data_IF_058839381506
#
_entry.id   IF_058839381506
#
_cell.length_a   1.000
_cell.length_b   1.000
_cell.length_c   1.000
_cell.angle_alpha   90.00
_cell.angle_beta   90.00
_cell.angle_gamma   90.00
#
_symmetry.space_group_name_H-M   'P 1'
#
loop_
_entity.id
_entity.type
_entity.pdbx_description
1 polymer ?
#
# COMPACT_ATOMS: atom_id res chain seq x y z
N UNK A 1 -46.61 3.86 4.77
CA UNK A 1 -47.12 2.51 6.13
C UNK A 1 -45.97 2.18 6.80
N UNK A 2 -46.56 2.56 8.26
CA UNK A 2 -45.34 2.92 9.31
C UNK A 2 -45.08 1.41 10.16
N UNK A 3 -43.63 0.76 10.11
CA UNK A 3 -43.39 -0.62 10.83
C UNK A 3 -42.84 0.08 11.47
N UNK A 4 -42.85 -0.31 13.02
CA UNK A 4 -42.86 0.28 14.69
C UNK A 4 -41.47 -1.07 14.87
N UNK A 5 -40.55 -0.44 14.95
CA UNK A 5 -39.02 -1.33 15.51
C UNK A 5 -39.83 -1.68 16.98
N UNK A 6 -39.92 -3.17 17.35
CA UNK A 6 -39.67 -3.42 19.04
C UNK A 6 -38.16 -3.61 18.95
N UNK A 7 -37.40 -3.86 20.15
CA UNK A 7 -36.19 -3.94 20.21
C UNK A 7 -36.52 -5.20 21.29
N UNK A 8 -35.53 -6.20 20.58
CA UNK A 8 -35.63 -7.39 21.25
C UNK A 8 -34.24 -7.72 22.20
N UNK A 9 -34.25 -7.50 23.42
CA UNK A 9 -33.26 -7.86 24.61
C UNK A 9 -33.06 -9.03 24.95
N UNK A 10 -31.48 -9.11 24.44
CA UNK A 10 -30.75 -10.91 24.31
C UNK A 10 -29.78 -10.54 26.00
N UNK A 11 -30.12 -11.36 26.56
CA UNK A 11 -29.24 -11.17 28.18
C UNK A 11 -28.47 -12.62 27.48
N UNK A 12 -26.90 -12.29 27.49
CA UNK A 12 -25.95 -13.02 27.78
C UNK A 12 -26.00 -13.35 28.58
N UNK A 13 -25.55 -14.39 29.59
CA UNK A 13 -24.83 -14.71 30.86
C UNK A 13 -23.25 -14.94 30.54
N UNK A 14 -22.71 -14.25 31.83
CA UNK A 14 -21.53 -14.40 31.81
C UNK A 14 -20.66 -15.56 32.27
N UNK A 15 -20.04 -16.18 32.09
CA UNK A 15 -19.27 -17.39 32.75
C UNK A 15 -17.79 -17.43 32.40
N UNK A 16 -17.56 -16.90 34.01
CA UNK A 16 -16.50 -16.93 34.54
C UNK A 16 -15.58 -18.16 34.56
N UNK A 17 -14.37 -18.04 33.69
CA UNK A 17 -12.98 -19.04 34.33
C UNK A 17 -11.62 -18.34 34.72
N UNK A 18 -11.42 -19.05 35.91
CA UNK A 18 -10.22 -18.70 36.68
C UNK A 18 -9.48 -19.13 36.33
N UNK A 19 -8.06 -18.69 36.37
CA UNK A 19 -6.94 -19.66 36.45
C UNK A 19 -6.00 -18.35 36.51
N UNK A 20 -5.33 -18.88 37.97
CA UNK A 20 -4.17 -18.99 38.86
C UNK A 20 -2.67 -18.55 37.94
N UNK A 21 -2.31 -17.44 38.31
CA UNK A 21 -0.98 -17.27 38.81
C UNK A 21 0.30 -18.31 39.02
N UNK A 22 1.81 -18.27 38.75
CA UNK A 22 2.59 -18.84 39.01
C UNK A 22 3.83 -17.68 38.72
N UNK A 23 4.60 -17.69 40.14
CA UNK A 23 5.68 -16.63 40.10
C UNK A 23 6.98 -17.52 39.67
N UNK A 24 8.24 -17.01 39.55
CA UNK A 24 9.49 -17.22 39.72
C UNK A 24 10.67 -15.98 39.20
N UNK A 25 11.27 -15.78 39.96
CA UNK A 25 12.17 -14.46 40.29
C UNK A 25 13.57 -14.54 39.30
N UNK A 26 14.34 -13.47 39.28
CA UNK A 26 15.38 -13.54 38.28
C UNK A 26 16.59 -13.81 38.47
N UNK A 27 17.82 -13.73 38.42
CA UNK A 27 19.46 -13.75 39.03
C UNK A 27 19.54 -12.36 38.18
N UNK A 28 20.30 -12.16 39.31
CA UNK A 28 21.43 -10.95 39.58
C UNK A 28 22.41 -10.90 38.96
N UNK A 29 22.72 -8.84 38.77
CA UNK A 29 23.94 -8.48 38.20
C UNK A 29 25.28 -9.03 38.73
N UNK A 30 25.80 -8.64 38.09
CA UNK A 30 27.61 -8.95 38.34
C UNK A 30 28.34 -7.90 37.44
N UNK A 31 29.02 -6.93 38.59
CA UNK A 31 29.23 -5.27 38.61
C UNK A 31 31.22 -5.70 38.13
N UNK A 32 31.73 -5.54 37.12
CA UNK A 32 33.01 -4.58 37.22
C UNK A 32 33.54 -3.52 36.32
N UNK A 33 33.63 -2.52 36.89
CA UNK A 33 34.81 -1.19 36.49
C UNK A 33 34.77 -0.85 35.32
N UNK A 34 34.83 0.33 34.97
CA UNK A 34 35.87 1.73 34.67
C UNK A 34 37.08 1.59 33.88
N UNK A 35 37.13 1.96 32.53
CA UNK A 35 38.87 2.95 32.23
C UNK A 35 37.94 4.25 31.88
N UNK A 36 38.35 5.59 32.35
CA UNK A 36 38.55 6.66 32.00
C UNK A 36 39.69 7.20 31.03
N UNK A 37 39.53 7.75 29.73
CA UNK A 37 40.86 8.62 29.44
C UNK A 37 40.05 9.69 28.50
N UNK A 38 40.22 10.87 29.07
CA UNK A 38 40.43 12.09 28.64
C UNK A 38 41.35 12.67 27.72
N UNK A 39 40.85 12.98 26.62
CA UNK A 39 41.24 13.99 25.78
C UNK A 39 41.22 15.09 25.12
N UNK A 40 40.87 16.14 25.58
CA UNK A 40 40.17 17.54 24.94
C UNK A 40 41.09 17.81 23.92
N UNK A 41 40.69 18.67 22.87
CA UNK A 41 40.82 19.32 21.77
C UNK A 41 39.89 20.42 21.66
N UNK A 42 39.92 21.60 21.08
CA UNK A 42 39.53 23.19 21.46
C UNK A 42 38.57 23.58 20.16
N UNK A 43 38.09 24.51 20.39
CA UNK A 43 36.28 24.48 18.78
C UNK A 43 37.08 25.49 17.67
N UNK A 44 36.72 24.58 17.01
CA UNK A 44 36.64 25.58 15.63
C UNK A 44 35.09 26.53 15.75
N UNK A 45 35.35 27.42 15.77
CA UNK A 45 34.52 28.40 15.33
C UNK A 45 33.95 28.84 13.63
N UNK A 46 32.95 28.35 13.71
CA UNK A 46 32.11 28.81 12.30
C UNK A 46 31.22 30.03 12.37
N UNK A 47 31.30 31.14 11.47
CA UNK A 47 30.75 31.86 11.75
C UNK A 47 29.34 31.93 11.27
N UNK A 48 28.64 32.46 11.93
CA UNK A 48 26.98 32.96 12.06
C UNK A 48 26.62 34.03 10.73
N UNK A 49 25.65 33.75 10.27
CA UNK A 49 25.39 34.60 8.77
C UNK A 49 23.61 34.70 9.06
N UNK A 50 22.98 35.86 9.38
CA UNK A 50 21.49 35.86 9.77
C UNK A 50 20.76 35.65 8.48
N UNK A 51 19.54 34.60 8.85
CA UNK A 51 18.87 34.49 7.57
C UNK A 51 18.20 35.67 6.71
N UNK A 52 17.95 36.21 5.77
CA UNK A 52 17.52 36.65 4.46
C UNK A 52 15.63 35.83 4.66
N UNK A 53 15.03 36.91 5.19
CA UNK A 53 13.30 36.51 4.31
C UNK A 53 13.63 37.27 3.40
N UNK A 54 13.09 36.44 2.14
CA UNK A 54 12.48 36.47 0.84
C UNK A 54 11.17 35.82 0.36
N UNK A 55 10.34 36.43 0.78
CA UNK A 55 9.03 35.38 0.49
C UNK A 55 8.65 35.42 -1.30
N UNK A 56 8.52 34.67 -2.18
CA UNK A 56 8.44 34.67 -3.26
C UNK A 56 7.13 33.60 -3.66
N UNK A 57 6.50 34.14 -4.47
CA UNK A 57 5.22 33.32 -4.74
C UNK A 57 5.71 32.88 -6.11
N UNK A 58 5.70 32.08 -6.61
CA UNK A 58 5.83 31.50 -8.24
C UNK A 58 5.15 29.90 -8.57
N UNK A 59 4.57 30.51 -9.41
CA UNK A 59 3.78 29.37 -10.20
C UNK A 59 4.51 27.88 -10.63
N UNK A 60 4.16 26.89 -11.02
CA UNK A 60 5.52 25.73 -11.25
C UNK A 60 5.91 26.25 -12.70
N UNK A 61 7.14 26.01 -12.37
CA UNK A 61 7.91 25.99 -13.65
C UNK A 61 8.01 24.86 -14.51
N UNK A 62 7.69 24.72 -15.55
CA UNK A 62 7.58 23.79 -16.38
C UNK A 62 9.28 23.44 -17.22
N UNK A 63 9.49 22.44 -16.06
CA UNK A 63 11.20 21.71 -16.55
C UNK A 63 11.08 20.96 -17.90
N UNK A 64 11.58 21.58 -18.66
CA UNK A 64 11.75 20.34 -19.95
C UNK A 64 12.86 19.16 -19.54
N UNK A 65 12.41 18.38 -19.05
CA UNK A 65 12.68 17.02 -19.08
C UNK A 65 14.19 16.70 -20.24
N UNK A 66 15.47 16.89 -20.34
CA UNK A 66 15.94 16.36 -21.54
C UNK A 66 15.57 15.11 -22.04
N UNK A 67 14.80 14.57 -23.06
CA UNK A 67 14.56 13.68 -23.88
C UNK A 67 15.29 12.62 -24.38
N UNK A 68 16.39 12.13 -23.33
CA UNK A 68 17.49 11.31 -24.15
C UNK A 68 18.25 10.56 -22.47
N UNK A 69 17.52 10.22 -21.33
CA UNK A 69 18.53 9.65 -20.50
C UNK A 69 16.67 8.27 -20.29
N UNK A 70 17.47 7.24 -20.79
CA UNK A 70 16.99 5.62 -19.93
C UNK A 70 16.69 5.86 -18.65
N UNK A 71 14.91 6.00 -18.56
CA UNK A 71 14.57 6.07 -17.21
C UNK A 71 14.18 4.06 -17.07
N UNK A 72 13.61 3.93 -15.38
CA UNK A 72 13.66 2.82 -15.57
C UNK A 72 12.68 3.13 -13.95
N UNK A 73 11.65 2.56 -14.08
CA UNK A 73 10.33 3.00 -12.81
C UNK A 73 9.74 1.83 -12.34
N UNK A 74 9.59 1.56 -11.45
CA UNK A 74 9.16 0.44 -10.77
C UNK A 74 7.26 0.94 -10.75
N UNK A 75 6.24 0.58 -10.84
CA UNK A 75 5.01 0.60 -10.77
C UNK A 75 5.04 0.30 -9.51
N UNK A 76 3.67 1.07 -8.78
CA UNK A 76 3.18 0.78 -7.46
C UNK A 76 4.26 1.14 -6.62
N UNK A 77 5.03 0.47 -5.65
CA UNK A 77 5.64 1.30 -4.85
C UNK A 77 7.26 0.09 -5.03
N UNK A 78 8.73 1.16 -4.33
CA UNK A 78 9.69 0.69 -4.19
C UNK A 78 9.64 -0.32 -2.87
N UNK A 79 8.61 -0.29 -1.90
CA UNK A 79 8.54 -1.14 -0.94
C UNK A 79 7.46 -2.01 -1.35
N UNK A 80 7.55 -3.45 -1.22
CA UNK A 80 6.60 -4.41 -1.09
C UNK A 80 6.72 -5.33 0.06
N UNK A 81 5.38 -5.55 0.54
CA UNK A 81 4.76 -6.45 1.46
C UNK A 81 4.65 -7.71 0.83
N UNK A 82 5.12 -8.70 1.95
CA UNK A 82 4.39 -10.07 1.41
C UNK A 82 4.15 -10.65 2.82
N UNK A 83 3.24 -11.76 2.95
CA UNK A 83 2.91 -11.85 3.93
C UNK A 83 3.40 -14.09 3.96
N UNK A 84 3.35 -14.32 2.82
CA UNK A 84 3.84 -15.94 2.12
C UNK A 84 5.19 -15.66 1.65
N UNK A 85 5.77 -14.45 1.04
CA UNK A 85 7.16 -14.66 -0.16
C UNK A 85 6.71 -15.25 -0.97
N UNK A 86 5.39 -14.81 -1.60
CA UNK A 86 5.72 -14.86 -3.29
C UNK A 86 5.41 -13.34 -3.33
N UNK A 87 6.02 -12.87 -4.42
CA UNK A 87 6.23 -11.36 -4.46
C UNK A 87 6.44 -11.29 -6.08
N UNK A 88 5.67 -9.85 -6.33
CA UNK A 88 5.84 -9.64 -7.99
C UNK A 88 6.17 -8.04 -7.99
N UNK A 89 7.39 -8.07 -8.75
CA UNK A 89 8.11 -6.67 -8.66
C UNK A 89 7.37 -6.32 -10.28
N UNK A 90 6.91 -5.39 -10.63
CA UNK A 90 6.87 -4.80 -11.89
C UNK A 90 6.84 -3.15 -12.23
N UNK A 91 7.50 -3.09 -13.46
CA UNK A 91 7.85 -1.32 -13.73
C UNK A 91 7.88 -1.33 -15.14
N UNK A 92 8.39 -0.14 -15.21
CA UNK A 92 8.87 0.69 -17.27
C UNK A 92 9.77 0.83 -17.21
N UNK A 93 10.19 0.30 -18.06
CA UNK A 93 11.47 1.37 -18.77
C UNK A 93 11.32 1.79 -19.97
N UNK A 94 11.69 3.33 -20.28
CA UNK A 94 11.78 4.28 -21.05
C UNK A 94 11.53 3.60 -22.67
N UNK A 95 12.21 2.48 -22.75
CA UNK A 95 13.48 2.12 -24.03
C UNK A 95 13.13 0.37 -24.27
N UNK A 96 13.60 -0.30 -25.36
CA UNK A 96 13.04 -1.85 -25.28
C UNK A 96 14.60 -2.15 -24.41
N UNK A 97 13.89 -3.24 -23.38
CA UNK A 97 14.99 -3.10 -22.62
C UNK A 97 15.03 -4.87 -22.64
N UNK A 98 15.95 -5.82 -21.80
CA UNK A 98 16.10 -7.04 -21.21
C UNK A 98 16.42 -6.34 -19.73
N UNK A 99 15.17 -7.02 -18.82
CA UNK A 99 15.10 -6.49 -17.25
C UNK A 99 15.44 -7.65 -16.69
N UNK A 100 16.11 -7.65 -15.69
CA UNK A 100 16.66 -8.58 -14.57
C UNK A 100 15.69 -8.36 -12.71
N UNK A 101 15.37 -9.23 -11.99
CA UNK A 101 15.06 -8.70 -10.65
C UNK A 101 15.52 -9.86 -9.85
N UNK A 102 16.63 -9.28 -8.98
CA UNK A 102 16.94 -10.51 -8.03
C UNK A 102 17.37 -11.16 -8.84
N UNK A 103 18.33 -10.75 -10.00
CA UNK A 103 18.92 -12.34 -10.74
C UNK A 103 17.98 -12.87 -11.68
N UNK A 104 16.69 -13.02 -11.52
CA UNK A 104 16.38 -14.03 -12.19
C UNK A 104 15.85 -13.04 -13.53
N UNK A 105 15.60 -13.05 -14.55
CA UNK A 105 14.95 -12.94 -15.92
C UNK A 105 13.46 -12.44 -15.76
N UNK A 106 13.24 -10.88 -16.00
CA UNK A 106 11.56 -10.67 -15.64
C UNK A 106 10.69 -11.27 -17.29
N UNK A 107 9.99 -11.21 -17.20
CA UNK A 107 8.72 -10.81 -18.32
C UNK A 107 8.51 -9.77 -18.77
N UNK A 108 8.60 -9.67 -19.98
CA UNK A 108 8.38 -8.30 -20.78
C UNK A 108 7.51 -8.18 -21.34
N UNK A 109 6.72 -6.87 -21.74
CA UNK A 109 5.61 -6.96 -22.50
C UNK A 109 5.11 -5.21 -23.01
N UNK A 110 4.51 -5.02 -23.67
CA UNK A 110 4.41 -3.89 -24.34
C UNK A 110 5.70 -3.41 -25.30
N UNK A 111 5.21 -3.31 -26.58
CA UNK A 111 6.42 -2.72 -27.62
C UNK A 111 6.01 -1.69 -28.42
N UNK A 112 4.81 -0.85 -28.16
CA UNK A 112 4.02 0.00 -28.94
C UNK A 112 4.12 1.08 -28.51
N UNK A 113 5.63 2.16 -28.99
CA UNK A 113 5.76 3.04 -28.08
C UNK A 113 7.25 3.56 -27.19
N UNK A 114 8.18 1.93 -27.96
CA UNK A 114 9.28 2.37 -27.14
C UNK A 114 9.61 2.55 -25.97
N UNK A 115 8.38 1.81 -25.22
CA UNK A 115 8.70 1.81 -23.82
C UNK A 115 8.68 0.17 -23.11
N UNK A 116 9.18 -0.54 -22.60
CA UNK A 116 9.42 -1.98 -21.83
C UNK A 116 8.43 -1.91 -20.57
N UNK A 117 7.39 -2.54 -20.56
CA UNK A 117 7.18 -3.17 -19.34
C UNK A 117 7.20 -4.12 -19.00
N UNK A 118 7.73 -4.74 -17.01
CA UNK A 118 7.93 -5.94 -16.92
C UNK A 118 7.52 -6.48 -15.65
N UNK A 119 7.78 -7.88 -15.46
CA UNK A 119 7.74 -8.06 -14.24
C UNK A 119 8.20 -9.50 -13.91
N UNK A 120 8.47 -9.37 -12.79
CA UNK A 120 9.28 -10.63 -12.04
C UNK A 120 8.03 -11.27 -11.26
N UNK A 121 7.91 -12.47 -10.64
CA UNK A 121 7.42 -13.50 -9.44
C UNK A 121 8.84 -14.01 -8.89
N UNK A 122 9.23 -13.63 -7.62
CA UNK A 122 10.12 -13.97 -6.86
C UNK A 122 9.19 -14.66 -5.65
N UNK A 123 10.38 -15.81 -4.99
CA UNK A 123 9.73 -16.70 -3.73
C UNK A 123 11.28 -16.26 -2.95
N UNK A 124 10.53 -15.83 -1.87
CA UNK A 124 11.76 -14.99 -0.64
C UNK A 124 11.22 -15.48 0.98
N UNK A 125 12.65 -15.57 1.26
CA UNK A 125 12.23 -16.02 3.12
C UNK A 125 11.55 -15.15 3.94
N UNK A 126 11.30 -15.27 4.93
CA UNK A 126 10.56 -14.25 5.70
C UNK A 126 11.95 -13.19 5.79
N UNK A 127 11.87 -12.01 6.14
CA UNK A 127 12.80 -11.08 6.49
C UNK A 127 13.10 -9.62 5.28
N UNK A 128 13.90 -9.12 5.54
CA UNK A 128 14.45 -7.60 4.67
C UNK A 128 15.06 -8.18 3.83
N UNK A 129 14.70 -7.77 2.27
CA UNK A 129 15.55 -8.07 1.37
C UNK A 129 15.43 -6.77 0.05
N UNK A 130 16.70 -6.12 0.08
CA UNK A 130 17.17 -5.57 -1.30
C UNK A 130 17.08 -6.52 -2.35
N UNK A 131 16.11 -5.90 -3.55
CA UNK A 131 16.42 -7.02 -4.45
C UNK A 131 16.66 -5.99 -5.75
N UNK A 132 17.83 -5.98 -6.28
CA UNK A 132 18.42 -5.04 -7.31
C UNK A 132 17.30 -5.74 -8.66
N UNK A 133 17.09 -4.22 -9.67
CA UNK A 133 15.77 -4.42 -10.69
C UNK A 133 17.33 -4.02 -11.12
N UNK A 134 17.56 -4.53 -12.65
CA UNK A 134 18.67 -3.81 -13.75
C UNK A 134 18.00 -4.50 -14.71
N UNK A 135 17.95 -3.00 -16.01
CA UNK A 135 17.55 -2.90 -17.27
C UNK A 135 18.71 -2.88 -18.42
N UNK A 136 19.04 -3.62 -19.34
CA UNK A 136 19.91 -3.33 -20.28
C UNK A 136 19.12 -3.35 -21.41
N UNK A 137 19.30 -2.16 -21.99
CA UNK A 137 18.47 -1.20 -23.41
C UNK A 137 19.87 -2.41 -24.64
N UNK A 138 18.74 -2.19 -25.59
CA UNK A 138 19.47 -2.80 -26.85
C UNK A 138 20.77 -1.82 -27.09
N UNK A 139 21.18 -0.78 -26.69
CA UNK A 139 22.39 0.22 -27.05
C UNK A 139 23.22 -0.38 -26.06
N UNK A 140 22.89 -1.01 -25.16
CA UNK A 140 23.77 -1.71 -24.03
C UNK A 140 23.95 -0.41 -23.01
N UNK A 141 22.86 -0.02 -22.98
CA UNK A 141 23.17 1.16 -21.62
C UNK A 141 22.29 0.30 -20.31
N UNK A 142 22.73 0.43 -19.32
CA UNK A 142 22.18 -0.10 -18.29
C UNK A 142 21.99 1.07 -16.95
N UNK A 143 20.62 1.00 -16.64
CA UNK A 143 19.69 1.30 -15.62
C UNK A 143 19.70 0.10 -14.31
N UNK A 144 19.58 0.64 -13.17
CA UNK A 144 19.07 -0.02 -12.21
C UNK A 144 18.71 0.17 -11.01
N UNK A 145 17.59 0.20 -10.13
CA UNK A 145 17.05 0.62 -9.02
C UNK A 145 17.29 -0.71 -7.82
N UNK A 146 16.55 -0.57 -6.72
CA UNK A 146 16.66 -1.64 -5.70
C UNK A 146 14.73 -1.41 -5.36
N UNK A 147 14.46 -3.14 -5.34
CA UNK A 147 13.10 -2.65 -4.42
C UNK A 147 13.47 -3.34 -3.41
N UNK A 148 13.00 -2.50 -2.18
CA UNK A 148 12.68 -3.16 -0.55
C UNK A 148 11.47 -4.33 -0.78
N UNK A 149 12.21 -5.26 -0.19
CA UNK A 149 10.88 -6.59 0.07
C UNK A 149 11.31 -6.70 1.81
N UNK A 150 9.61 -7.15 2.34
CA UNK A 150 9.73 -6.93 3.45
C UNK A 150 8.75 -8.18 3.50
N UNK A 151 9.05 -9.56 3.74
CA UNK A 151 8.38 -10.66 4.08
C UNK A 151 7.92 -10.77 5.77
N UNK A 152 6.82 -10.74 5.87
CA UNK A 152 6.58 -11.03 7.71
C UNK A 152 5.33 -12.00 7.88
N UNK A 153 5.19 -12.99 7.90
CA UNK A 153 3.82 -13.66 8.15
C UNK A 153 2.76 -13.13 9.35
N UNK A 154 3.60 -12.51 10.09
CA UNK A 154 3.07 -11.80 11.05
C UNK A 154 2.11 -10.79 10.70
N UNK A 155 2.11 -10.14 9.50
CA UNK A 155 1.52 -8.98 8.46
C UNK A 155 0.04 -9.78 8.60
N UNK A 156 -1.19 -9.02 8.45
CA UNK A 156 -2.23 -9.55 8.59
C UNK A 156 -3.05 -9.11 7.12
N UNK A 157 -4.34 -9.57 6.28
CA UNK A 157 -4.21 -8.48 4.92
C UNK A 157 -6.11 -8.60 5.54
N UNK A 158 -6.68 -7.82 5.40
CA UNK A 158 -7.71 -7.58 5.39
C UNK A 158 -8.43 -6.03 4.41
N UNK A 159 -9.50 -6.55 3.36
CA UNK A 159 -10.44 -5.99 2.46
C UNK A 159 -11.08 -4.89 3.37
N UNK A 160 -11.35 -3.46 3.46
CA UNK A 160 -12.10 -2.71 3.73
C UNK A 160 -12.33 -1.07 2.90
N UNK A 161 -13.68 -0.61 2.58
CA UNK A 161 -13.79 0.66 2.52
C UNK A 161 -13.24 1.85 3.38
N UNK A 162 -12.27 2.27 2.75
CA UNK A 162 -11.82 3.90 3.69
C UNK A 162 -12.91 4.69 3.51
N UNK A 163 -13.44 4.97 4.76
CA UNK A 163 -14.51 6.11 4.72
C UNK A 163 -13.97 7.69 4.89
N UNK A 164 -13.10 7.55 5.98
CA UNK A 164 -12.25 8.88 6.28
C UNK A 164 -10.73 9.17 6.50
N UNK A 165 -9.65 9.67 6.26
CA UNK A 165 -8.52 9.75 5.89
C UNK A 165 -8.70 11.23 6.92
N UNK A 166 -7.54 10.84 8.32
CA UNK A 166 -7.04 12.10 8.74
C UNK A 166 -5.62 12.27 9.01
N UNK A 167 -4.99 13.04 7.72
CA UNK A 167 -3.40 13.28 7.59
C UNK A 167 -2.85 13.76 8.70
N UNK A 168 -3.75 14.28 10.04
CA UNK A 168 -3.02 15.05 10.72
C UNK A 168 -3.30 14.36 11.82
N UNK A 169 -3.80 13.22 12.57
CA UNK A 169 -3.53 12.20 13.33
C UNK A 169 -2.85 11.16 13.18
N UNK A 170 -2.46 11.06 11.88
CA UNK A 170 -1.97 9.79 10.87
C UNK A 170 -3.00 8.40 10.77
N UNK A 171 -4.72 8.63 10.96
CA UNK A 171 -5.16 7.56 10.80
C UNK A 171 -6.63 7.64 9.98
N UNK A 172 -6.77 6.45 9.87
CA UNK A 172 -8.10 6.15 8.73
C UNK A 172 -9.26 5.62 9.47
N UNK A 173 -10.15 5.84 9.27
CA UNK A 173 -11.49 4.66 9.37
C UNK A 173 -12.09 3.78 8.36
N UNK A 174 -11.85 2.78 8.45
CA UNK A 174 -11.90 1.92 7.76
C UNK A 174 -13.35 1.02 8.10
N UNK A 175 -14.42 0.60 6.80
CA UNK A 175 -15.15 -0.61 7.41
C UNK A 175 -14.55 -2.00 6.65
N UNK A 176 -14.85 -2.80 7.47
CA UNK A 176 -14.02 -3.89 6.40
C UNK A 176 -15.22 -4.82 5.91
N UNK A 177 -14.57 -5.38 5.10
CA UNK A 177 -15.79 -6.50 3.79
C UNK A 177 -15.10 -7.53 3.88
N UNK A 178 -16.16 -8.22 3.26
CA UNK A 178 -15.27 -9.68 2.33
C UNK A 178 -15.53 -9.66 0.82
N UNK A 179 -13.87 -10.16 0.27
CA UNK A 179 -13.57 -10.20 -0.75
C UNK A 179 -13.53 -11.73 -1.54
N UNK A 180 -15.03 -12.43 -2.01
CA UNK A 180 -15.78 -13.67 -2.36
C UNK A 180 -15.52 -13.83 -3.61
N UNK A 181 -14.62 -14.71 -4.23
CA UNK A 181 -14.94 -14.83 -5.41
C UNK A 181 -15.59 -16.41 -5.97
N UNK A 182 -16.26 -16.70 -7.18
CA UNK A 182 -16.39 -17.81 -7.67
C UNK A 182 -17.34 -18.51 -7.21
N UNK A 183 -17.51 -19.95 -6.59
CA UNK A 183 -18.39 -20.54 -5.99
C UNK A 183 -18.92 -19.55 -4.70
N UNK A 184 -17.98 -19.69 -4.01
CA UNK A 184 -18.24 -19.00 -2.80
C UNK A 184 -19.09 -17.57 -2.84
N UNK A 185 -18.41 -16.08 -3.34
CA UNK A 185 -19.05 -15.25 -4.28
C UNK A 185 -20.43 -15.42 -4.62
N UNK A 186 -20.81 -16.19 -5.29
CA UNK A 186 -22.58 -16.87 -5.74
C UNK A 186 -23.38 -17.35 -5.01
N UNK A 187 -22.83 -17.95 -4.20
CA UNK A 187 -23.21 -18.71 -2.89
C UNK A 187 -23.92 -17.30 -1.34
N UNK A 188 -23.03 -16.67 -1.52
CA UNK A 188 -22.59 -15.48 -0.73
C UNK A 188 -24.29 -14.35 -1.15
N UNK A 189 -24.17 -13.92 -2.52
CA UNK A 189 -24.93 -12.94 -2.99
C UNK A 189 -26.29 -13.83 -2.59
N UNK A 190 -26.64 -14.89 -3.07
CA UNK A 190 -27.78 -15.64 -2.83
C UNK A 190 -28.39 -15.86 -1.65
N UNK A 191 -27.11 -15.68 -0.77
CA UNK A 191 -27.96 -15.89 0.89
C UNK A 191 -28.41 -14.13 1.36
N UNK A 192 -27.20 -13.52 0.92
CA UNK A 192 -27.96 -11.74 1.28
C UNK A 192 -28.99 -11.53 0.29
N UNK A 193 -29.42 -12.23 -0.72
CA UNK A 193 -31.10 -12.31 -1.85
C UNK A 193 -30.67 -10.93 -2.74
N UNK A 194 -29.17 -10.82 -3.12
CA UNK A 194 -29.00 -9.67 -4.27
C UNK A 194 -29.24 -10.30 -5.37
N UNK A 195 -28.69 -11.98 -5.94
CA UNK A 195 -29.42 -12.64 -6.94
C UNK A 195 -29.95 -13.63 -5.94
N UNK A 196 -31.00 -14.34 -7.48
CA UNK A 196 -31.68 -15.93 -7.34
C UNK A 196 -30.86 -16.94 -7.49
N UNK A 197 -31.45 -18.08 -7.07
CA UNK A 197 -30.79 -19.33 -6.67
C UNK A 197 -30.85 -19.68 -8.94
N UNK A 198 -31.31 -19.42 -9.59
CA UNK A 198 -31.05 -19.53 -10.89
C UNK A 198 -30.39 -18.33 -12.04
N UNK A 199 -29.85 -17.70 -11.15
CA UNK A 199 -29.01 -16.35 -11.62
C UNK A 199 -27.64 -16.65 -11.69
N UNK A 200 -26.53 -15.99 -12.09
CA UNK A 200 -25.18 -15.90 -12.31
C UNK A 200 -25.10 -14.88 -11.76
N UNK A 201 -23.96 -14.77 -10.83
CA UNK A 201 -22.84 -13.40 -10.88
C UNK A 201 -22.43 -12.58 -11.53
N UNK A 202 -22.56 -11.67 -12.27
CA UNK A 202 -22.25 -10.91 -13.59
C UNK A 202 -20.46 -10.29 -13.33
N UNK A 203 -20.62 -10.25 -12.49
CA UNK A 203 -18.82 -10.13 -12.48
C UNK A 203 -18.31 -11.76 -11.15
N UNK A 204 -17.43 -12.37 -11.44
CA UNK A 204 -17.08 -13.49 -10.64
C UNK A 204 -16.14 -13.18 -8.97
N UNK A 205 -16.94 -12.12 -8.75
CA UNK A 205 -16.89 -11.75 -7.05
C UNK A 205 -17.94 -11.04 -6.55
N UNK A 206 -17.91 -11.05 -5.52
CA UNK A 206 -19.17 -9.94 -4.39
C UNK A 206 -18.19 -9.90 -3.42
N UNK A 207 -18.42 -8.66 -3.39
CA UNK A 207 -18.09 -7.94 -1.79
C UNK A 207 -19.06 -7.77 -1.02
N UNK A 208 -18.66 -8.66 0.35
CA UNK A 208 -20.06 -8.57 0.96
C UNK A 208 -19.38 -7.80 2.57
N UNK A 209 -20.53 -7.34 2.72
CA UNK A 209 -20.24 -6.70 4.71
C UNK A 209 -21.56 -7.00 5.04
N UNK A 210 -21.23 -8.11 6.17
CA UNK A 210 -22.39 -8.41 7.06
C UNK A 210 -21.69 -7.61 8.53
N UNK A 211 -21.09 -6.44 8.28
CA UNK A 211 -20.60 -6.24 9.91
C UNK A 211 -20.27 -4.36 9.91
N UNK A 212 -21.03 -3.46 9.48
CA UNK A 212 -20.33 -2.24 9.13
C UNK A 212 -20.29 -1.53 10.28
N UNK A 213 -19.43 -2.22 11.12
CA UNK A 213 -18.52 -1.90 12.16
C UNK A 213 -17.36 -0.54 11.49
N UNK A 214 -17.31 0.09 11.46
CA UNK A 214 -16.21 1.03 11.54
C UNK A 214 -15.11 1.21 12.57
N UNK A 215 -14.05 1.20 12.32
CA UNK A 215 -12.73 0.90 13.02
C UNK A 215 -11.57 1.96 12.58
N UNK A 216 -11.11 2.73 13.31
CA UNK A 216 -10.01 3.85 13.23
C UNK A 216 -8.90 3.10 13.43
N UNK A 217 -8.08 3.31 12.55
CA UNK A 217 -6.65 2.35 12.22
C UNK A 217 -5.28 3.44 12.75
N UNK A 218 -4.29 3.32 13.42
CA UNK A 218 -3.70 4.25 12.81
C UNK A 218 -2.81 3.49 11.63
N UNK A 219 -1.95 4.64 10.62
CA UNK A 219 -1.78 4.24 9.38
C UNK A 219 0.27 4.58 9.77
N UNK A 220 1.13 3.40 9.45
CA UNK A 220 2.56 3.99 9.14
C UNK A 220 3.26 4.95 8.61
N UNK A 221 3.82 6.06 9.04
CA UNK A 221 4.11 7.35 8.14
C UNK A 221 4.64 6.92 6.74
N UNK A 222 5.38 5.89 6.79
CA UNK A 222 5.90 5.36 5.73
C UNK A 222 5.00 4.40 4.99
N UNK A 223 3.87 3.79 5.22
CA UNK A 223 2.84 2.65 4.50
C UNK A 223 2.98 3.14 2.86
N UNK A 224 3.33 2.53 2.19
CA UNK A 224 2.89 3.01 0.75
C UNK A 224 1.20 2.80 0.81
N UNK A 225 0.80 3.36 -0.28
CA UNK A 225 -0.37 3.66 -0.40
C UNK A 225 -0.69 3.57 -2.17
N UNK A 226 -1.01 2.62 -2.76
CA UNK A 226 -1.01 1.69 -4.30
C UNK A 226 -2.17 2.07 -4.40
N UNK A 227 -2.48 3.18 -6.13
CA UNK A 227 -3.64 3.14 -6.19
C UNK A 227 -3.50 2.63 -7.93
N UNK A 228 -4.56 2.36 -8.60
CA UNK A 228 -4.77 2.33 -9.94
C UNK A 228 -5.25 3.52 -10.74
N UNK A 229 -3.90 3.78 -11.73
CA UNK A 229 -4.26 4.89 -12.62
C UNK A 229 -4.76 4.60 -13.54
N UNK A 230 -5.36 5.25 -14.73
CA UNK A 230 -6.14 5.17 -16.11
C UNK A 230 -6.14 6.59 -16.50
N UNK A 231 -5.33 6.33 -17.76
CA UNK A 231 -5.15 8.05 -18.21
C UNK A 231 -5.66 7.74 -19.69
N UNK A 232 -6.97 7.51 -20.25
CA UNK A 232 -7.68 7.07 -20.93
C UNK A 232 -7.03 7.69 -22.20
N UNK A 233 -7.24 8.96 -22.74
CA UNK A 233 -7.16 9.95 -23.62
C UNK A 233 -5.83 10.15 -24.09
N UNK A 234 -4.65 9.78 -22.75
CA UNK A 234 -2.97 10.42 -22.91
C UNK A 234 -1.80 9.21 -22.98
N UNK A 235 -2.57 7.94 -22.19
CA UNK A 235 -1.57 6.63 -21.38
C UNK A 235 -2.00 5.57 -21.33
N UNK A 236 -1.11 4.95 -20.18
CA UNK A 236 -1.74 3.51 -20.16
C UNK A 236 -2.76 3.47 -19.20
N UNK A 237 -3.77 2.48 -18.95
CA UNK A 237 -4.66 2.23 -17.83
C UNK A 237 -4.35 1.16 -17.12
N UNK A 238 -4.80 0.72 -16.12
CA UNK A 238 -4.14 -0.05 -15.37
C UNK A 238 -3.16 0.11 -14.39
N UNK A 239 -2.24 1.01 -14.39
CA UNK A 239 -0.61 1.41 -14.34
C UNK A 239 -0.99 1.39 -12.60
N UNK A 240 0.11 0.94 -11.62
CA UNK A 240 0.07 0.97 -10.16
C UNK A 240 0.87 2.28 -10.08
N UNK A 241 0.53 3.05 -8.69
CA UNK A 241 0.92 4.64 -8.75
C UNK A 241 0.99 4.42 -7.04
N UNK A 242 1.65 4.90 -6.49
CA UNK A 242 2.14 5.26 -4.85
C UNK A 242 2.11 6.66 -5.03
N UNK A 243 0.73 7.02 -3.77
CA UNK A 243 0.10 8.22 -3.30
C UNK A 243 1.11 8.67 -1.72
N UNK A 244 1.40 9.73 -1.64
CA UNK A 244 1.15 10.30 -0.28
C UNK A 244 -0.05 9.96 0.56
N UNK A 245 -0.28 10.03 1.90
CA UNK A 245 -1.66 9.99 2.54
C UNK A 245 -2.48 11.12 2.41
N UNK A 246 -1.88 12.22 2.30
CA UNK A 246 -2.41 13.52 1.56
C UNK A 246 -3.09 13.49 0.03
N UNK A 247 -2.50 13.08 -0.66
CA UNK A 247 -3.27 13.15 -1.76
C UNK A 247 -4.38 11.91 -1.63
N UNK A 248 -4.27 10.69 -0.60
CA UNK A 248 -4.94 9.59 -0.49
C UNK A 248 -6.64 10.24 0.56
N UNK A 249 -6.29 11.58 1.09
CA UNK A 249 -7.39 11.72 1.64
C UNK A 249 -7.96 12.63 0.53
N UNK A 250 -7.50 13.79 -0.48
CA UNK A 250 -8.02 14.34 -1.42
C UNK A 250 -8.90 13.26 -1.96
N UNK A 251 -8.19 12.26 -2.67
CA UNK A 251 -9.46 11.62 -3.48
C UNK A 251 -10.51 10.26 -2.63
N UNK A 252 -10.31 10.43 -1.43
CA UNK A 252 -11.34 9.77 -0.41
C UNK A 252 -12.71 10.49 0.00
N UNK A 253 -11.88 11.94 0.41
CA UNK A 253 -12.98 12.72 0.52
C UNK A 253 -14.28 13.55 0.02
N UNK A 254 -13.56 13.50 -1.50
CA UNK A 254 -14.57 13.69 -2.48
C UNK A 254 -14.79 12.89 -3.71
N UNK A 255 -15.57 11.42 -3.66
CA UNK A 255 -15.07 10.21 -4.12
C UNK A 255 -15.83 10.41 -5.38
N UNK A 256 -17.26 11.39 -6.01
CA UNK A 256 -17.93 11.76 -7.05
C UNK A 256 -16.79 12.65 -7.73
N UNK A 257 -16.26 13.35 -7.05
CA UNK A 257 -15.42 14.45 -7.88
C UNK A 257 -14.19 14.03 -8.61
N UNK A 258 -13.90 12.52 -7.85
CA UNK A 258 -12.49 12.17 -7.98
C UNK A 258 -12.27 11.37 -9.55
N UNK A 259 -13.43 10.67 -9.59
CA UNK A 259 -13.91 9.72 -11.26
C UNK A 259 -12.96 10.60 -12.20
N UNK A 260 -13.79 12.42 -12.12
CA UNK A 260 -12.99 13.51 -13.10
C UNK A 260 -11.63 13.93 -13.30
N UNK A 261 -10.50 13.64 -12.53
CA UNK A 261 -9.65 14.25 -11.92
C UNK A 261 -8.71 13.18 -12.97
N UNK A 262 -8.20 13.52 -14.12
CA UNK A 262 -7.16 13.13 -14.80
C UNK A 262 -6.25 11.61 -14.53
N UNK A 263 -5.91 10.66 -15.05
CA UNK A 263 -5.58 9.36 -13.98
C UNK A 263 -6.42 8.58 -13.05
N UNK A 264 -7.16 9.31 -12.48
CA UNK A 264 -8.55 8.74 -11.42
C UNK A 264 -9.47 8.29 -12.11
N UNK A 265 -10.06 7.87 -12.97
CA UNK A 265 -10.59 7.78 -13.93
C UNK A 265 -11.11 6.30 -13.60
N UNK A 266 -12.60 5.89 -13.23
CA UNK A 266 -12.82 4.33 -12.78
C UNK A 266 -11.93 3.86 -11.51
N UNK A 267 -11.01 4.16 -11.10
CA UNK A 267 -9.96 3.60 -10.42
C UNK A 267 -8.98 4.85 -9.74
N UNK A 268 -8.75 4.57 -8.36
CA UNK A 268 -8.56 5.43 -7.35
C UNK A 268 -9.42 7.07 -6.74
N UNK A 269 -10.71 5.89 -7.26
CA UNK A 269 -11.85 6.66 -6.42
C UNK A 269 -12.02 5.87 -5.06
N UNK A 270 -12.66 7.15 -4.07
CA UNK A 270 -12.84 6.63 -2.93
C UNK A 270 -13.74 6.00 -2.59
N UNK A 271 -14.63 5.51 -3.92
CA UNK A 271 -15.96 4.30 -3.77
C UNK A 271 -14.67 2.70 -4.06
N UNK A 272 -13.41 2.84 -4.06
CA UNK A 272 -12.79 1.40 -4.23
C UNK A 272 -12.58 1.12 -3.38
N UNK A 273 -12.85 -0.38 -3.06
CA UNK A 273 -12.44 -1.19 -1.73
C UNK A 273 -10.87 -1.57 -1.99
N UNK A 274 -10.21 -1.13 -0.68
CA UNK A 274 -9.01 -1.42 -0.26
C UNK A 274 -8.40 -2.30 0.57
N UNK A 275 -6.78 -3.05 -0.11
CA UNK A 275 -6.75 -4.10 0.84
C UNK A 275 -5.37 -3.53 1.82
N UNK A 276 -5.77 -3.48 3.20
CA UNK A 276 -5.25 -3.04 4.33
C UNK A 276 -4.04 -4.18 4.91
N UNK A 277 -2.86 -4.03 4.87
CA UNK A 277 -1.89 -4.54 4.96
C UNK A 277 -1.56 -4.53 6.69
N UNK A 278 -1.76 -5.12 7.61
CA UNK A 278 -1.72 -4.77 9.25
C UNK A 278 -0.94 -5.25 9.77
N UNK A 279 0.22 -4.47 10.54
CA UNK A 279 1.31 -5.08 11.02
C UNK A 279 1.44 -4.39 12.71
N UNK A 280 1.14 -4.78 13.78
CA UNK A 280 1.29 -4.93 15.14
C UNK A 280 -0.10 -3.93 15.75
N UNK A 281 -1.35 -4.14 14.72
CA UNK A 281 -2.49 -2.77 15.03
C UNK A 281 -2.40 -1.93 13.95
N UNK A 282 -1.10 -1.53 13.07
CA UNK A 282 -0.99 -0.42 12.42
C UNK A 282 -1.65 -0.61 11.15
N UNK A 283 -1.55 -0.11 9.82
CA UNK A 283 -1.95 -0.31 8.80
C UNK A 283 -0.53 0.10 7.79
N UNK A 284 0.29 -0.91 7.49
CA UNK A 284 1.59 -0.80 7.15
C UNK A 284 1.53 -0.96 5.45
N UNK A 285 0.41 -1.34 4.96
CA UNK A 285 0.33 -0.57 3.32
C UNK A 285 -1.31 -0.47 3.17
N UNK A 286 -1.50 0.36 2.02
CA UNK A 286 -2.85 0.65 1.51
C UNK A 286 -2.85 0.04 -0.01
N UNK A 287 -3.36 -0.56 -0.61
CA UNK A 287 -3.31 -1.30 -1.74
C UNK A 287 -5.12 -1.74 -2.11
N UNK A 288 -5.34 -0.93 -3.29
CA UNK A 288 -6.51 -0.50 -3.83
C UNK A 288 -6.73 -1.95 -4.66
N UNK A 289 -8.19 -3.13 -4.59
CA UNK A 289 -8.48 -3.66 -5.17
C UNK A 289 -9.13 -3.48 -6.21
N UNK A 290 -8.24 -4.30 -7.64
CA UNK A 290 -8.95 -3.96 -8.84
C UNK A 290 -9.66 -4.94 -9.09
N UNK A 291 -11.10 -4.10 -9.59
CA UNK A 291 -12.67 -4.27 -10.06
C UNK A 291 -12.52 -4.57 -11.82
N UNK A 292 -12.44 -5.61 -12.30
CA UNK A 292 -12.34 -6.11 -13.46
C UNK A 292 -14.09 -5.09 -14.28
#
# INVERSE_FOLDING_TARGET
MNVRYRPVIVITTFLLVAASCATANPPSAGTTTSSTATRASAPVMVRTTPPVTSSSSAAPATSGVPADEVSLRITGSDTVLSIDGNVTIEGLVSEPASVTVGGVNADTYGDTGGTTGFFAELSLDTGHHEVPVVATTEAGALVSTVVTVVVDPDMTRELAYVTEVDVAAGTIVADYVQWLTGDEARAAAILDGEIAEDQELDDDYYIRNQNPRLRTLAVAPDAPIVLYVCYPDTGPCLTRESVTLTVFEQLTADPASSINMEGWSWYGSGYSPYWLTILDSRVVQIEEQYLP
#
